data_IF_643744333972
#
_entry.id   IF_643744333972
#
_cell.length_a   1.000
_cell.length_b   1.000
_cell.length_c   1.000
_cell.angle_alpha   90.00
_cell.angle_beta   90.00
_cell.angle_gamma   90.00
#
_symmetry.space_group_name_H-M   'P 1'
#
loop_
_entity.id
_entity.type
_entity.pdbx_description
1 polymer ?
#
# COMPACT_ATOMS: atom_id res chain seq x y z
N UNK A 1 -14.35 4.09 -26.60
CA UNK A 1 -13.13 4.76 -26.94
C UNK A 1 -12.51 4.91 -25.75
N UNK A 2 -12.60 5.27 -24.58
CA UNK A 2 -12.18 5.74 -23.07
C UNK A 2 -12.21 4.26 -22.65
N UNK A 3 -12.91 3.37 -22.84
CA UNK A 3 -12.67 1.41 -22.26
C UNK A 3 -11.55 0.53 -23.09
N UNK A 4 -10.91 1.39 -24.52
CA UNK A 4 -10.46 0.66 -25.38
C UNK A 4 -9.15 1.32 -25.07
N UNK A 5 -8.49 2.68 -24.78
CA UNK A 5 -7.86 3.04 -24.09
C UNK A 5 -6.99 2.91 -22.62
N UNK A 6 -8.14 2.72 -21.99
CA UNK A 6 -7.64 1.97 -20.38
C UNK A 6 -7.33 0.47 -20.73
N UNK A 7 -7.68 -0.48 -21.48
CA UNK A 7 -7.66 -1.88 -21.83
C UNK A 7 -6.21 -2.01 -22.50
N UNK A 8 -5.21 -0.79 -22.87
CA UNK A 8 -3.99 -0.84 -23.37
C UNK A 8 -3.17 -0.18 -22.42
N UNK A 9 -3.28 1.00 -21.34
CA UNK A 9 -2.78 1.69 -20.85
C UNK A 9 -2.63 1.22 -19.40
N UNK A 10 -3.63 0.12 -18.69
CA UNK A 10 -3.24 -0.38 -17.42
C UNK A 10 -2.66 -1.36 -17.79
N UNK A 11 -2.53 -2.42 -18.68
CA UNK A 11 -1.60 -3.66 -18.62
C UNK A 11 -0.13 -2.87 -18.22
N UNK A 12 0.36 -2.16 -19.56
CA UNK A 12 1.08 -1.49 -19.47
C UNK A 12 2.08 -0.58 -18.67
N UNK A 13 1.07 0.19 -18.04
CA UNK A 13 1.24 0.97 -16.91
C UNK A 13 1.50 0.16 -15.60
N UNK A 14 0.94 -1.13 -15.34
CA UNK A 14 1.42 -2.23 -14.31
C UNK A 14 2.64 -2.90 -14.41
N UNK A 15 2.77 -3.21 -16.04
CA UNK A 15 4.41 -3.76 -16.00
C UNK A 15 5.68 -2.85 -16.14
N UNK A 16 5.19 -1.44 -16.68
CA UNK A 16 6.05 -0.51 -15.77
C UNK A 16 6.50 -0.68 -14.76
N UNK A 17 5.56 -0.39 -13.80
CA UNK A 17 5.47 -0.56 -12.17
C UNK A 17 6.47 -1.85 -11.90
N UNK A 18 6.02 -3.19 -11.77
CA UNK A 18 6.72 -4.53 -11.86
C UNK A 18 8.04 -4.12 -12.38
N UNK A 19 8.15 -3.54 -13.26
CA UNK A 19 9.57 -3.63 -14.02
C UNK A 19 10.59 -2.58 -12.81
N UNK A 20 9.82 -1.44 -12.82
CA UNK A 20 10.38 -0.58 -11.72
C UNK A 20 10.57 -0.87 -10.30
N UNK A 21 9.65 -1.69 -9.16
CA UNK A 21 9.50 -2.31 -8.36
C UNK A 21 11.12 -3.51 -8.45
N UNK A 22 11.19 -4.46 -9.60
CA UNK A 22 12.32 -5.34 -9.62
C UNK A 22 13.53 -4.63 -9.36
N UNK A 23 13.78 -3.61 -10.29
CA UNK A 23 14.73 -2.81 -10.38
C UNK A 23 15.58 -2.24 -9.10
N UNK A 24 14.33 -1.87 -8.29
CA UNK A 24 14.54 -1.36 -6.89
C UNK A 24 14.90 -2.15 -5.68
N UNK A 25 14.41 -3.32 -5.65
CA UNK A 25 14.27 -4.92 -4.98
C UNK A 25 15.02 -5.62 -5.26
N UNK A 26 14.57 -5.84 -6.51
CA UNK A 26 15.43 -7.34 -7.16
C UNK A 26 15.05 -8.52 -6.38
N UNK A 27 13.88 -8.97 -5.96
CA UNK A 27 13.49 -9.88 -5.11
C UNK A 27 11.67 -9.63 -5.87
N UNK A 28 11.40 -11.09 -6.54
CA UNK A 28 9.83 -10.87 -6.79
C UNK A 28 8.90 -11.29 -5.82
N UNK A 29 9.93 -11.73 -4.33
CA UNK A 29 8.71 -12.03 -3.19
C UNK A 29 8.30 -10.52 -2.48
N UNK A 30 9.12 -9.56 -2.79
CA UNK A 30 8.77 -8.49 -2.05
C UNK A 30 7.90 -7.56 -2.89
N UNK A 31 7.91 -7.98 -4.39
CA UNK A 31 6.92 -7.15 -5.51
C UNK A 31 5.86 -8.33 -5.17
N UNK A 32 5.55 -9.34 -4.87
CA UNK A 32 4.58 -9.91 -4.51
C UNK A 32 3.54 -9.79 -3.25
N UNK A 33 4.49 -9.20 -2.44
CA UNK A 33 3.84 -8.33 -0.90
C UNK A 33 3.21 -6.90 -1.41
N UNK A 34 4.02 -6.23 -2.01
CA UNK A 34 3.59 -4.85 -2.35
C UNK A 34 2.09 -5.27 -3.19
N UNK A 35 2.59 -5.53 -4.06
CA UNK A 35 1.10 -6.18 -4.97
C UNK A 35 -0.03 -6.49 -4.43
N UNK A 36 0.53 -7.51 -2.94
CA UNK A 36 -0.75 -8.14 -2.37
C UNK A 36 -1.66 -7.46 -1.43
N UNK A 37 -1.14 -6.05 -1.61
CA UNK A 37 -1.73 -4.78 -0.69
C UNK A 37 -2.85 -4.47 -1.55
N UNK A 38 -2.63 -4.25 -2.98
CA UNK A 38 -4.08 -3.39 -3.71
C UNK A 38 -4.87 -4.65 -3.43
N UNK A 39 -5.48 -5.61 -3.05
CA UNK A 39 -6.63 -6.22 -3.05
C UNK A 39 -7.63 -5.57 -1.74
N UNK A 40 -6.46 -5.10 -0.73
CA UNK A 40 -6.77 -4.55 0.61
C UNK A 40 -7.10 -3.54 0.28
N UNK A 41 -7.06 -2.67 -0.63
CA UNK A 41 -7.06 -1.08 -0.59
C UNK A 41 -8.39 -0.91 -1.36
N UNK A 42 -8.62 -2.23 -2.64
CA UNK A 42 -10.07 -2.20 -3.38
C UNK A 42 -11.09 -2.53 -2.45
N UNK A 43 -10.93 -3.21 -1.31
CA UNK A 43 -11.72 -3.94 -0.39
C UNK A 43 -12.54 -2.48 0.17
N UNK A 44 -12.06 -1.91 0.79
CA UNK A 44 -12.04 -0.80 1.79
C UNK A 44 -12.75 0.45 0.03
N UNK A 45 -12.77 0.76 -0.79
CA UNK A 45 -13.16 1.18 -1.38
C UNK A 45 -14.52 0.67 -1.95
N UNK A 46 -14.83 -0.52 -2.30
CA UNK A 46 -16.00 -1.52 -2.30
C UNK A 46 -16.92 -1.33 -1.75
N UNK A 47 -16.90 -1.54 -0.44
CA UNK A 47 -17.65 -0.82 0.71
C UNK A 47 -17.86 0.13 0.85
N UNK A 48 -17.02 1.03 0.88
CA UNK A 48 -17.46 2.20 0.92
C UNK A 48 -18.19 3.27 0.21
N UNK A 49 -18.00 2.90 -1.34
CA UNK A 49 -19.19 2.93 -2.38
C UNK A 49 -20.19 2.28 -2.59
N UNK A 50 -20.33 1.15 -1.93
CA UNK A 50 -21.87 0.67 -1.46
C UNK A 50 -22.77 1.49 -0.56
N UNK A 51 -21.81 1.74 0.41
CA UNK A 51 -22.87 2.88 1.55
C UNK A 51 -23.00 3.85 0.92
N UNK A 52 -22.12 4.55 0.08
CA UNK A 52 -22.76 5.53 -0.60
C UNK A 52 -23.60 5.86 -1.38
N UNK A 53 -23.92 4.43 -2.12
CA UNK A 53 -24.65 3.89 -3.02
C UNK A 53 -24.33 4.58 -4.67
N UNK A 54 -23.15 4.83 -4.77
CA UNK A 54 -22.15 4.99 -6.05
C UNK A 54 -22.29 3.76 -7.31
N UNK A 55 -23.21 3.84 -8.66
CA UNK A 55 -22.60 3.11 -9.35
C UNK A 55 -20.96 3.16 -10.05
N UNK A 56 -20.64 1.69 -10.52
CA UNK A 56 -19.56 1.85 -10.88
C UNK A 56 -19.19 2.59 -12.38
N UNK A 57 -18.67 3.90 -12.35
CA UNK A 57 -18.08 4.70 -13.26
C UNK A 57 -16.83 5.13 -13.87
N UNK A 58 -16.74 5.73 -15.39
CA UNK A 58 -15.13 5.68 -15.60
C UNK A 58 -14.23 6.65 -14.52
N UNK A 59 -15.29 7.54 -13.52
CA UNK A 59 -14.56 8.70 -12.57
C UNK A 59 -14.10 7.44 -11.53
N UNK A 60 -15.11 6.45 -11.14
CA UNK A 60 -14.76 5.84 -10.47
C UNK A 60 -13.52 4.93 -10.85
N UNK A 61 -13.17 4.42 -11.51
CA UNK A 61 -11.84 3.42 -12.46
C UNK A 61 -10.77 4.53 -12.25
N UNK A 62 -10.95 6.01 -12.27
CA UNK A 62 -9.92 6.75 -12.49
C UNK A 62 -9.28 6.83 -10.77
N UNK A 63 -10.51 7.03 -9.74
CA UNK A 63 -10.35 7.10 -8.40
C UNK A 63 -9.54 5.89 -7.61
N UNK A 64 -10.15 4.69 -8.76
CA UNK A 64 -9.11 3.35 -8.27
C UNK A 64 -7.56 3.52 -8.71
N UNK A 65 -7.65 3.71 -10.45
CA UNK A 65 -6.00 3.92 -10.58
C UNK A 65 -5.39 4.84 -9.46
N UNK A 66 -6.03 5.63 -9.40
CA UNK A 66 -4.93 6.87 -8.20
C UNK A 66 -4.70 5.97 -6.81
N UNK A 67 -5.64 5.25 -6.23
CA UNK A 67 -5.33 4.75 -4.96
C UNK A 67 -4.44 3.83 -5.13
N UNK A 68 -4.64 2.74 -6.40
CA UNK A 68 -3.28 2.10 -6.81
C UNK A 68 -2.18 2.48 -6.21
N UNK A 69 -2.05 3.69 -7.09
CA UNK A 69 -1.04 4.08 -6.69
C UNK A 69 -0.47 4.63 -5.13
N UNK A 70 -0.97 5.38 -4.73
CA UNK A 70 -0.96 5.42 -3.47
C UNK A 70 -0.71 4.49 -2.36
N UNK A 71 -1.22 2.91 -2.53
CA UNK A 71 -1.22 1.97 -1.85
C UNK A 71 -0.10 1.41 -2.42
N UNK A 72 0.69 1.10 -3.34
CA UNK A 72 1.95 1.02 -3.45
C UNK A 72 2.81 1.93 -3.08
N UNK A 73 3.13 2.83 -3.16
CA UNK A 73 3.55 3.98 -2.62
C UNK A 73 3.99 3.55 -0.69
N UNK A 74 2.58 3.70 -0.23
CA UNK A 74 2.84 3.25 1.00
C UNK A 74 3.51 1.69 1.51
N UNK A 75 2.86 0.72 0.70
CA UNK A 75 3.99 -0.75 0.41
C UNK A 75 5.12 -0.50 0.80
N UNK A 76 5.67 0.25 -0.58
CA UNK A 76 7.26 0.48 -0.90
C UNK A 76 7.69 0.99 0.37
N UNK A 77 7.14 1.93 0.85
CA UNK A 77 7.91 2.52 1.77
C UNK A 77 8.36 1.95 3.07
N UNK A 78 6.77 1.22 3.73
CA UNK A 78 6.94 -0.37 4.77
C UNK A 78 7.96 -1.03 4.88
N UNK A 79 8.01 -1.62 3.78
CA UNK A 79 8.84 -2.61 3.05
C UNK A 79 10.37 -2.46 3.11
N UNK A 80 10.80 -1.18 2.45
CA UNK A 80 12.13 -0.39 2.75
C UNK A 80 12.64 -0.58 4.08
N UNK A 81 11.39 0.09 4.99
CA UNK A 81 11.67 -0.03 6.50
C UNK A 81 12.17 -1.30 7.04
N UNK A 82 11.36 -1.75 6.72
CA UNK A 82 11.51 -3.30 7.19
C UNK A 82 12.64 -4.29 6.67
N UNK A 83 13.18 -3.91 5.51
CA UNK A 83 14.01 -4.22 5.04
C UNK A 83 16.01 -4.04 5.98
N UNK A 84 15.69 -2.61 5.99
CA UNK A 84 16.48 -1.96 6.76
C UNK A 84 16.65 -2.14 8.25
N UNK A 85 15.23 -2.22 8.60
CA UNK A 85 15.84 -3.01 10.10
C UNK A 85 16.13 -4.63 10.09
N UNK A 86 15.95 -5.31 9.31
CA UNK A 86 16.33 -6.84 9.21
C UNK A 86 17.99 -6.41 9.24
N UNK A 87 18.42 -5.46 7.88
CA UNK A 87 19.98 -5.55 7.39
C UNK A 87 20.30 -5.30 9.36
N UNK A 88 20.01 -4.07 9.41
CA UNK A 88 20.37 -3.87 11.13
C UNK A 88 20.65 -4.74 11.74
N UNK A 89 19.45 -5.59 12.50
CA UNK A 89 19.47 -6.82 13.07
C UNK A 89 20.50 -8.12 12.63
N UNK A 90 20.79 -7.94 11.21
CA UNK A 90 21.55 -9.18 10.90
C UNK A 90 23.46 -8.68 11.32
N UNK A 91 23.30 -7.42 10.48
CA UNK A 91 25.06 -6.87 11.28
C UNK A 91 25.24 -6.66 12.42
N UNK A 92 24.21 -6.28 13.21
CA UNK A 92 24.76 -6.76 14.58
C UNK A 92 24.33 -7.95 15.29
N UNK A 93 24.02 -8.96 14.99
CA UNK A 93 24.23 -10.41 15.14
C UNK A 93 25.48 -10.84 14.65
N UNK A 94 26.06 -10.28 13.28
CA UNK A 94 27.20 -10.50 12.79
C UNK A 94 28.81 -10.46 13.65
N UNK A 95 28.20 -8.85 13.93
CA UNK A 95 29.32 -8.12 15.09
C UNK A 95 29.61 -8.88 16.31
N UNK A 96 28.55 -9.42 17.31
CA UNK A 96 28.59 -10.40 18.40
C UNK A 96 28.87 -11.72 17.99
N UNK A 97 28.95 -12.24 16.83
CA UNK A 97 28.95 -13.42 16.64
C UNK A 97 27.97 -14.32 16.62
N UNK A 98 26.69 -14.30 16.64
CA UNK A 98 25.25 -14.56 17.25
C UNK A 98 24.36 -14.85 16.34
N UNK A 99 23.89 -16.14 16.06
CA UNK A 99 22.76 -16.48 15.20
C UNK A 99 21.65 -15.67 15.53
N UNK A 100 20.57 -14.76 14.42
CA UNK A 100 19.56 -14.62 14.70
C UNK A 100 18.36 -15.35 15.33
N UNK A 101 17.96 -14.98 16.49
CA UNK A 101 16.45 -15.73 16.56
C UNK A 101 15.10 -15.32 16.48
N UNK A 102 14.53 -15.92 16.59
CA UNK A 102 13.28 -15.27 15.91
C UNK A 102 12.43 -14.15 16.51
N UNK A 103 12.96 -14.25 17.77
CA UNK A 103 12.28 -12.96 18.77
C UNK A 103 13.08 -11.77 18.45
N UNK A 104 14.32 -12.07 18.23
CA UNK A 104 15.29 -10.51 17.57
C UNK A 104 14.65 -10.13 16.14
N UNK A 105 14.23 -11.07 15.19
CA UNK A 105 13.13 -10.58 13.92
C UNK A 105 12.43 -10.01 14.67
N UNK A 106 11.30 -10.18 15.26
CA UNK A 106 10.16 -9.77 15.43
C UNK A 106 9.97 -8.33 16.02
N UNK A 107 11.02 -8.30 16.91
CA UNK A 107 11.41 -7.13 17.79
C UNK A 107 11.82 -6.13 16.30
N UNK A 108 12.90 -6.59 15.24
CA UNK A 108 13.29 -5.69 14.71
C UNK A 108 11.98 -5.46 13.89
N UNK A 109 11.19 -6.27 13.20
CA UNK A 109 9.77 -6.11 12.56
C UNK A 109 8.90 -4.85 13.22
N UNK A 110 8.68 -5.40 14.11
CA UNK A 110 8.05 -4.23 15.51
C UNK A 110 8.35 -2.56 14.98
N UNK A 111 9.82 -2.73 15.40
CA UNK A 111 10.62 -1.26 15.88
C UNK A 111 10.06 -0.87 14.02
N UNK A 112 10.80 -1.03 13.05
CA UNK A 112 11.00 -0.91 11.73
C UNK A 112 9.41 -0.40 11.28
N UNK A 113 8.36 -1.38 11.79
CA UNK A 113 7.07 -0.87 11.23
C UNK A 113 6.58 0.46 12.02
N UNK A 114 7.06 0.50 13.89
CA UNK A 114 6.38 1.35 14.52
C UNK A 114 7.08 2.42 13.87
N UNK A 115 8.18 2.94 13.70
CA UNK A 115 8.61 4.24 12.93
C UNK A 115 7.55 4.83 11.72
N UNK A 116 7.34 3.94 11.13
CA UNK A 116 6.26 4.09 9.92
C UNK A 116 4.71 4.60 10.04
N UNK A 117 4.40 3.91 11.59
CA UNK A 117 3.17 4.36 11.71
C UNK A 117 2.68 5.72 11.62
N UNK A 118 3.64 6.73 12.37
CA UNK A 118 3.37 8.22 12.36
C UNK A 118 3.20 9.14 11.22
N UNK A 119 4.16 8.91 10.48
CA UNK A 119 4.70 9.45 9.20
C UNK A 119 3.31 8.91 7.75
N UNK A 120 2.66 7.70 8.22
CA UNK A 120 1.84 7.01 7.03
C UNK A 120 0.45 7.78 7.72
N UNK A 121 0.23 7.64 8.87
CA UNK A 121 -1.08 8.05 9.49
C UNK A 121 -1.29 9.84 8.68
N UNK A 122 0.04 10.46 9.59
CA UNK A 122 -0.06 11.75 8.85
C UNK A 122 -0.27 12.18 7.35
N UNK A 123 0.37 11.50 6.34
CA UNK A 123 0.04 11.67 5.15
C UNK A 123 -1.43 10.93 4.52
N UNK A 124 -1.62 9.92 5.27
CA UNK A 124 -3.23 9.50 5.11
C UNK A 124 -4.32 10.50 5.76
N UNK A 125 -4.46 11.20 6.52
CA UNK A 125 -5.06 11.57 7.11
C UNK A 125 -5.36 13.22 6.77
N UNK A 126 -3.89 14.17 6.18
CA UNK A 126 -3.69 14.92 5.21
C UNK A 126 -4.68 14.81 3.71
N UNK A 127 -4.40 13.76 3.14
CA UNK A 127 -4.78 13.63 2.34
C UNK A 127 -6.68 13.64 2.19
N UNK A 128 -6.89 12.61 3.27
CA UNK A 128 -8.35 12.03 3.25
C UNK A 128 -8.97 13.96 3.71
N UNK A 129 -8.64 14.68 4.48
CA UNK A 129 -8.82 16.04 4.90
C UNK A 129 -9.01 16.74 3.72
N UNK A 130 -7.99 16.73 2.85
CA UNK A 130 -8.00 17.51 1.54
C UNK A 130 -9.39 17.12 0.20
N UNK A 131 -9.44 15.57 0.65
CA UNK A 131 -10.86 15.10 0.06
C UNK A 131 -12.06 15.30 0.27
N UNK A 132 -12.27 15.24 0.97
CA UNK A 132 -13.41 15.31 2.36
C UNK A 132 -14.23 16.89 1.59
N UNK A 133 -13.56 18.03 1.51
CA UNK A 133 -14.50 18.88 0.61
C UNK A 133 -14.67 19.05 -0.34
N UNK A 134 -14.18 18.46 -1.52
CA UNK A 134 -14.16 17.54 -2.68
C UNK A 134 -15.30 16.93 -2.39
N UNK A 135 -15.65 16.42 -1.69
CA UNK A 135 -16.87 14.96 -1.69
C UNK A 135 -18.41 15.74 -1.59
N UNK A 136 -18.14 16.64 -0.65
CA UNK A 136 -18.86 17.45 0.16
C UNK A 136 -19.54 18.78 -0.83
N UNK A 137 -18.38 18.93 -1.93
CA UNK A 137 -19.02 20.29 -2.54
C UNK A 137 -20.41 20.01 -3.31
N UNK A 138 -20.65 21.21 -3.87
CA UNK A 138 -22.00 21.19 -4.94
C UNK A 138 -21.69 21.69 -6.15
N UNK A 139 -22.53 21.78 -7.10
CA UNK A 139 -22.23 22.41 -8.01
C UNK A 139 -21.72 21.83 -9.35
N UNK A 140 -21.88 21.97 -10.26
CA UNK A 140 -21.64 21.64 -12.00
C UNK A 140 -20.15 21.05 -12.07
N UNK A 141 -19.98 19.91 -12.00
CA UNK A 141 -18.84 18.76 -12.33
C UNK A 141 -18.59 18.34 -10.82
N UNK A 142 -19.20 18.60 -9.70
CA UNK A 142 -18.87 17.87 -8.68
C UNK A 142 -19.12 16.59 -8.12
N UNK A 143 -20.28 16.02 -9.04
CA UNK A 143 -20.82 14.67 -9.01
C UNK A 143 -19.08 13.77 -9.40
N UNK A 144 -18.96 14.26 -10.44
CA UNK A 144 -17.80 13.86 -11.34
C UNK A 144 -16.51 13.36 -10.29
N UNK A 145 -16.33 14.59 -9.48
CA UNK A 145 -15.02 14.93 -8.59
C UNK A 145 -14.87 14.11 -7.34
N UNK A 146 -16.25 14.30 -6.71
CA UNK A 146 -16.44 13.20 -5.66
C UNK A 146 -17.22 11.68 -6.00
N UNK A 147 -17.32 11.49 -7.41
CA UNK A 147 -16.95 9.85 -7.63
C UNK A 147 -15.94 9.16 -7.94
N UNK A 148 -14.63 10.53 -7.75
CA UNK A 148 -13.78 10.09 -7.87
C UNK A 148 -12.44 9.69 -6.81
N UNK A 149 -12.93 10.79 -5.54
CA UNK A 149 -12.42 10.71 -3.96
C UNK A 149 -13.23 9.65 -3.70
N UNK A 150 -14.54 9.02 -3.81
CA UNK A 150 -14.80 8.52 -2.62
C UNK A 150 -14.50 7.44 -2.60
N UNK A 151 -13.79 6.27 -3.30
CA UNK A 151 -12.68 5.21 -3.64
C UNK A 151 -11.60 5.53 -3.07
N UNK A 152 -11.13 6.36 -3.33
CA UNK A 152 -9.98 7.19 -2.87
C UNK A 152 -9.89 7.26 -0.99
N UNK A 153 -10.68 7.57 -0.93
CA UNK A 153 -10.94 7.53 0.64
C UNK A 153 -11.38 6.73 1.33
N UNK A 154 -12.52 5.86 1.04
CA UNK A 154 -12.21 4.04 1.68
C UNK A 154 -10.96 3.50 1.46
N UNK A 155 -10.65 3.35 0.26
CA UNK A 155 -9.41 2.34 -0.30
C UNK A 155 -8.72 3.32 0.60
N UNK A 156 -8.08 4.42 0.77
CA UNK A 156 -7.11 5.06 2.04
C UNK A 156 -6.72 4.33 3.31
N UNK A 157 -8.34 4.45 4.32
CA UNK A 157 -8.42 3.86 4.91
C UNK A 157 -8.36 2.31 5.20
N UNK A 158 -8.92 1.31 4.32
CA UNK A 158 -8.79 -0.04 4.19
C UNK A 158 -7.07 -0.48 4.60
N UNK A 159 -6.67 0.28 2.41
CA UNK A 159 -5.17 0.19 2.87
C UNK A 159 -3.90 0.56 4.32
N UNK A 160 -4.12 1.50 4.93
CA UNK A 160 -3.90 2.30 6.03
C UNK A 160 -3.50 1.11 6.92
N UNK A 161 -4.88 0.92 7.41
CA UNK A 161 -5.20 -0.42 8.39
C UNK A 161 -4.55 -1.43 8.54
N UNK A 162 -4.68 -2.38 6.62
CA UNK A 162 -4.65 -3.74 6.60
C UNK A 162 -3.31 -3.54 6.43
N UNK A 163 -2.29 -2.59 5.75
CA UNK A 163 -1.18 -2.58 5.35
C UNK A 163 -0.17 -2.58 6.61
N UNK A 164 -0.41 -1.57 7.51
CA UNK A 164 0.12 -1.43 8.64
C UNK A 164 0.12 -2.90 9.58
N UNK A 165 -1.35 -3.45 9.65
CA UNK A 165 -1.04 -4.74 10.13
C UNK A 165 -0.84 -6.58 9.65
N UNK A 166 -1.22 -6.39 8.13
CA UNK A 166 -0.81 -7.04 7.00
C UNK A 166 0.56 -7.25 6.99
N UNK A 167 1.15 -6.21 6.42
CA UNK A 167 2.54 -6.19 5.96
C UNK A 167 3.87 -6.64 6.65
N UNK A 168 4.17 -6.03 8.15
CA UNK A 168 4.40 -6.61 9.09
C UNK A 168 4.92 -7.58 9.38
N UNK A 169 3.24 -8.77 9.26
CA UNK A 169 3.12 -10.25 9.72
C UNK A 169 3.36 -10.71 8.46
N UNK A 170 2.97 -10.64 7.30
CA UNK A 170 3.57 -11.08 5.57
C UNK A 170 5.25 -11.33 6.21
N UNK A 171 5.70 -10.07 5.96
CA UNK A 171 6.99 -9.78 6.35
C UNK A 171 7.88 -10.69 7.18
N UNK A 172 7.29 -10.51 8.44
CA UNK A 172 8.01 -11.65 9.53
C UNK A 172 7.92 -12.97 9.33
N UNK A 173 7.23 -13.45 8.86
CA UNK A 173 6.81 -14.80 8.35
C UNK A 173 7.66 -15.28 6.89
N UNK A 174 7.41 -14.48 6.31
CA UNK A 174 8.50 -14.64 5.25
C UNK A 174 10.37 -15.01 5.65
N UNK A 175 10.81 -13.48 6.23
CA UNK A 175 11.99 -14.00 7.00
C UNK A 175 12.28 -14.71 8.15
N UNK A 176 11.32 -15.46 8.64
CA UNK A 176 11.38 -16.21 9.38
C UNK A 176 11.70 -17.35 8.88
N UNK A 177 11.10 -18.02 7.32
CA UNK A 177 11.48 -18.94 6.80
C UNK A 177 12.82 -18.92 6.01
N UNK A 178 13.16 -17.89 5.76
CA UNK A 178 14.60 -17.74 5.27
C UNK A 178 15.67 -17.95 6.37
N UNK A 179 15.09 -17.58 7.87
CA UNK A 179 16.15 -18.20 9.01
C UNK A 179 16.59 -19.72 9.64
N UNK A 180 15.03 -20.10 8.75
CA UNK A 180 15.04 -21.64 8.90
C UNK A 180 15.70 -22.70 8.10
N UNK A 181 15.81 -21.98 6.89
CA UNK A 181 16.72 -22.71 5.38
C UNK A 181 18.35 -22.51 5.26
#
# INVERSE_FOLDING_TARGET
>A
RAKEKLTYVVPLTLAIIIILLYMNFRNFTEIAIILGTLPLAVIGSIWFMYLLGYNFSVAVAVGFIALAGVTVEIGIIMLTYLNQAYHQLIDKCRERGVTPLKQDLLEAVTQGAGLRVRPVMMTTVSTIAGLLPIMLSSGTGAEVVSRIAAPMIGGMVSAVVLTLLVLPVVYYLWRTRSLEM
#
